data_IF_207887130303
#
_entry.id   IF_207887130303
#
_cell.length_a   1.000
_cell.length_b   1.000
_cell.length_c   1.000
_cell.angle_alpha   90.00
_cell.angle_beta   90.00
_cell.angle_gamma   90.00
#
_symmetry.space_group_name_H-M   'P 1'
#
loop_
_entity.id
_entity.type
_entity.pdbx_description
1 polymer ?
#
# COMPACT_ATOMS: atom_id res chain seq x y z
N UNK A 1 -6.54 10.24 -29.16
CA UNK A 1 -6.14 8.73 -29.09
C UNK A 1 -7.03 7.76 -27.90
N UNK A 2 -7.03 6.53 -27.88
CA UNK A 2 -7.50 6.56 -26.20
C UNK A 2 -6.70 4.49 -26.42
N UNK A 3 -5.80 4.65 -25.28
CA UNK A 3 -4.93 3.76 -25.16
C UNK A 3 -4.97 3.31 -23.31
N UNK A 4 -5.25 1.71 -23.28
CA UNK A 4 -5.69 1.58 -22.42
C UNK A 4 -4.33 0.47 -21.42
N UNK A 5 -3.74 1.04 -20.18
CA UNK A 5 -2.37 -0.23 -19.88
C UNK A 5 -3.36 -1.04 -18.86
N UNK A 6 -2.73 -1.91 -18.87
CA UNK A 6 -3.24 -3.19 -17.61
C UNK A 6 -1.91 -3.76 -17.04
N UNK A 7 -1.15 -3.22 -16.34
CA UNK A 7 0.10 -3.91 -15.67
C UNK A 7 -0.48 -4.75 -14.76
N UNK A 8 0.16 -6.18 -15.02
CA UNK A 8 0.15 -7.03 -13.49
C UNK A 8 1.79 -7.62 -13.30
N UNK A 9 1.78 -6.86 -12.11
CA UNK A 9 3.52 -7.06 -11.79
C UNK A 9 3.54 -8.83 -11.36
N UNK A 10 4.91 -9.35 -11.74
CA UNK A 10 5.73 -10.45 -11.60
C UNK A 10 4.44 -11.76 -12.49
N UNK A 11 3.73 -11.32 -14.05
CA UNK A 11 3.04 -11.77 -14.83
C UNK A 11 4.10 -12.71 -15.32
N UNK A 12 4.37 -13.81 -15.02
CA UNK A 12 5.10 -15.36 -15.08
C UNK A 12 4.83 -15.85 -16.91
N UNK A 13 5.43 -15.65 -17.85
CA UNK A 13 4.78 -16.28 -18.87
C UNK A 13 4.91 -17.45 -19.20
N UNK A 14 5.92 -18.35 -18.66
CA UNK A 14 5.71 -20.30 -18.17
C UNK A 14 4.11 -20.37 -18.10
N UNK A 15 4.25 -19.65 -16.52
CA UNK A 15 3.08 -20.23 -15.86
C UNK A 15 1.75 -19.51 -16.55
N UNK A 16 1.33 -18.67 -17.58
CA UNK A 16 0.45 -18.24 -18.03
C UNK A 16 0.07 -18.91 -19.18
N UNK A 17 1.27 -19.83 -19.58
CA UNK A 17 1.33 -20.17 -21.26
C UNK A 17 0.84 -22.13 -20.56
N UNK A 18 1.46 -22.34 -19.09
CA UNK A 18 0.31 -23.65 -18.88
C UNK A 18 -0.50 -23.49 -18.45
N UNK A 19 -1.04 -22.61 -17.78
CA UNK A 19 -2.50 -22.47 -17.38
C UNK A 19 -3.47 -21.99 -18.86
N UNK A 20 -2.93 -21.75 -19.53
CA UNK A 20 -3.81 -21.75 -21.09
C UNK A 20 -3.83 -22.74 -21.71
N UNK A 21 -2.65 -23.89 -21.96
CA UNK A 21 -2.84 -24.84 -22.04
C UNK A 21 -3.98 -25.63 -21.50
N UNK A 22 -4.07 -25.52 -20.57
CA UNK A 22 -4.84 -26.25 -19.27
C UNK A 22 -6.52 -25.96 -19.91
N UNK A 23 -7.07 -24.40 -20.04
CA UNK A 23 -7.47 -23.85 -20.11
C UNK A 23 -8.47 -23.17 -19.07
N UNK A 24 -7.32 -22.76 -18.04
CA UNK A 24 -7.86 -22.45 -16.53
C UNK A 24 -7.92 -20.92 -17.05
N UNK A 25 -7.32 -20.21 -17.96
CA UNK A 25 -7.43 -18.45 -18.06
C UNK A 25 -8.38 -18.49 -19.31
N UNK A 26 -9.60 -18.78 -19.60
CA UNK A 26 -10.44 -18.66 -20.80
C UNK A 26 -10.27 -17.22 -21.16
N UNK A 27 -10.65 -16.07 -20.15
CA UNK A 27 -10.70 -14.75 -21.06
C UNK A 27 -8.95 -13.94 -21.07
N UNK A 28 -8.13 -14.35 -20.59
CA UNK A 28 -6.96 -13.85 -21.08
C UNK A 28 -6.40 -14.69 -22.09
N UNK A 29 -6.39 -16.00 -22.34
CA UNK A 29 -6.22 -16.61 -23.39
C UNK A 29 -7.14 -15.79 -24.68
N UNK A 30 -8.53 -15.39 -24.67
CA UNK A 30 -9.29 -15.22 -25.77
C UNK A 30 -8.42 -13.69 -26.23
N UNK A 31 -8.12 -13.02 -25.25
CA UNK A 31 -7.58 -11.52 -25.49
C UNK A 31 -6.07 -11.79 -25.45
N UNK A 32 -5.35 -12.63 -25.64
CA UNK A 32 -3.80 -13.17 -26.56
C UNK A 32 -4.12 -13.65 -27.59
N UNK A 33 -4.89 -14.31 -28.08
CA UNK A 33 -5.45 -14.87 -29.23
C UNK A 33 -6.33 -13.65 -30.27
N UNK A 34 -6.90 -12.32 -29.73
CA UNK A 34 -7.39 -11.19 -30.54
C UNK A 34 -6.53 -10.40 -30.80
N UNK A 35 -5.22 -10.44 -30.35
CA UNK A 35 -4.12 -9.13 -29.79
C UNK A 35 -3.12 -10.33 -30.30
N UNK A 36 -1.69 -9.63 -29.91
CA UNK A 36 -0.44 -9.83 -30.00
C UNK A 36 0.20 -10.59 -28.92
N UNK A 37 0.17 -11.91 -28.67
CA UNK A 37 1.49 -11.88 -27.51
C UNK A 37 2.55 -11.91 -27.96
N UNK A 38 3.48 -11.32 -26.64
CA UNK A 38 5.00 -11.15 -27.00
C UNK A 38 5.93 -11.53 -25.08
N UNK A 39 6.44 -11.92 -25.44
CA UNK A 39 7.51 -12.04 -24.28
C UNK A 39 7.81 -10.76 -23.73
N UNK A 40 8.21 -10.58 -22.78
CA UNK A 40 8.89 -8.91 -22.50
C UNK A 40 10.07 -8.79 -21.66
N UNK A 41 11.25 -9.02 -22.38
CA UNK A 41 12.47 -8.61 -21.51
C UNK A 41 12.40 -7.29 -20.84
N UNK A 42 12.46 -7.71 -18.96
CA UNK A 42 12.76 -6.66 -18.25
C UNK A 42 14.12 -6.28 -18.02
N UNK A 43 14.07 -4.66 -17.28
CA UNK A 43 15.52 -3.89 -16.62
C UNK A 43 16.21 -5.33 -15.89
N UNK A 44 17.49 -5.03 -16.04
CA UNK A 44 18.62 -5.81 -15.28
C UNK A 44 18.69 -4.67 -14.35
N UNK A 45 19.16 -4.92 -12.57
CA UNK A 45 18.23 -5.81 -11.90
C UNK A 45 16.98 -6.02 -12.34
N UNK A 46 15.90 -7.30 -11.99
CA UNK A 46 14.43 -7.33 -12.42
C UNK A 46 13.73 -7.14 -10.79
N UNK A 47 13.55 -6.02 -10.87
CA UNK A 47 13.38 -5.52 -9.66
C UNK A 47 12.06 -4.69 -10.21
N UNK A 48 11.05 -4.42 -9.30
CA UNK A 48 9.72 -3.92 -9.85
C UNK A 48 9.84 -2.32 -10.23
N UNK A 49 10.58 -1.43 -8.88
CA UNK A 49 10.62 -0.07 -8.84
C UNK A 49 11.39 0.37 -10.30
N UNK A 50 12.45 -0.41 -11.06
CA UNK A 50 13.62 -0.27 -11.85
C UNK A 50 12.61 -0.42 -13.10
N UNK A 51 11.83 -1.63 -13.04
CA UNK A 51 11.25 -2.52 -14.30
C UNK A 51 10.20 -1.34 -14.99
N UNK A 52 9.21 -0.71 -13.86
CA UNK A 52 8.24 0.23 -13.96
C UNK A 52 8.57 1.31 -14.46
N UNK A 53 9.52 1.78 -14.20
CA UNK A 53 10.14 3.23 -14.17
C UNK A 53 10.78 3.19 -15.89
N UNK A 54 11.36 1.93 -16.14
CA UNK A 54 12.12 1.46 -17.55
C UNK A 54 10.75 2.03 -18.43
N UNK A 55 9.51 1.28 -17.99
CA UNK A 55 8.31 1.46 -18.73
C UNK A 55 7.83 2.28 -18.90
N UNK A 56 7.48 3.29 -18.00
CA UNK A 56 7.07 4.55 -18.06
C UNK A 56 8.07 5.46 -18.72
N UNK A 57 9.26 5.55 -18.69
CA UNK A 57 10.22 6.42 -19.69
C UNK A 57 10.97 5.89 -20.78
N UNK A 58 10.72 5.02 -20.79
CA UNK A 58 11.24 4.51 -22.07
C UNK A 58 13.17 4.50 -21.85
N UNK A 59 13.81 4.49 -20.83
CA UNK A 59 15.44 4.59 -20.44
C UNK A 59 15.55 3.76 -19.61
N UNK A 60 16.72 3.47 -19.76
CA UNK A 60 17.47 2.29 -18.97
C UNK A 60 17.99 3.11 -17.63
N UNK A 61 18.20 1.57 -16.06
CA UNK A 61 18.63 2.01 -15.03
C UNK A 61 19.69 3.29 -15.12
N UNK A 62 20.71 3.23 -15.85
CA UNK A 62 21.62 4.10 -15.99
C UNK A 62 21.10 5.61 -16.04
N UNK A 63 20.07 5.91 -16.97
CA UNK A 63 19.15 6.90 -17.59
C UNK A 63 18.66 7.76 -16.58
N UNK A 64 17.40 6.83 -16.01
CA UNK A 64 16.55 7.35 -15.15
C UNK A 64 16.84 7.15 -13.49
N UNK A 65 18.15 6.81 -13.15
CA UNK A 65 18.94 6.56 -12.09
C UNK A 65 18.24 5.68 -10.66
N UNK A 66 17.41 5.22 -11.00
CA UNK A 66 16.66 3.82 -10.02
C UNK A 66 17.07 2.46 -10.39
N UNK A 67 18.31 1.99 -9.68
CA UNK A 67 19.06 0.93 -9.75
C UNK A 67 18.56 -0.55 -9.22
N UNK A 68 18.05 -0.28 -7.71
CA UNK A 68 17.79 -1.38 -6.61
C UNK A 68 16.63 -0.49 -5.54
N UNK A 69 15.88 -1.49 -4.90
CA UNK A 69 15.23 -0.91 -3.75
C UNK A 69 16.73 -0.32 -2.86
N UNK A 70 17.39 -0.67 -2.60
CA UNK A 70 18.51 -0.08 -1.99
C UNK A 70 19.90 0.15 -2.92
N UNK A 71 20.36 1.12 -3.31
CA UNK A 71 21.48 1.50 -3.68
C UNK A 71 21.88 2.30 -2.96
N UNK A 72 23.78 2.93 -3.65
CA UNK A 72 24.69 3.81 -2.99
C UNK A 72 24.66 4.95 -3.95
N UNK A 73 24.74 6.16 -2.76
CA UNK A 73 25.04 7.11 -3.59
C UNK A 73 26.48 7.35 -3.73
N UNK A 74 26.90 7.25 -5.53
CA UNK A 74 28.45 7.55 -5.77
C UNK A 74 29.21 8.24 -5.07
N UNK A 75 28.40 9.87 -5.25
CA UNK A 75 29.27 10.60 -4.37
C UNK A 75 29.96 10.61 -3.43
N UNK A 76 29.31 9.78 -2.38
CA UNK A 76 29.48 9.62 -0.83
C UNK A 76 29.47 8.25 -0.07
N UNK A 77 28.89 7.18 -0.97
CA UNK A 77 28.45 6.17 -0.90
C UNK A 77 27.56 5.20 0.81
N UNK A 78 26.61 6.29 0.46
CA UNK A 78 25.70 6.76 1.85
C UNK A 78 24.73 5.62 0.51
N UNK A 79 24.45 4.92 1.84
CA UNK A 79 22.85 3.72 1.69
C UNK A 79 21.89 4.43 1.17
N UNK A 80 21.18 4.48 -0.34
CA UNK A 80 19.19 5.29 -0.50
C UNK A 80 18.60 4.08 -0.44
N UNK A 81 17.51 4.75 -0.06
CA UNK A 81 15.92 4.03 -0.47
C UNK A 81 15.51 4.28 -1.46
N UNK A 82 15.65 3.32 -2.51
CA UNK A 82 14.95 4.43 -3.88
C UNK A 82 13.50 4.47 -3.84
N UNK A 83 12.50 3.86 -3.20
CA UNK A 83 11.06 4.10 -2.90
C UNK A 83 11.18 5.52 -2.09
N UNK A 84 11.47 5.71 -1.06
CA UNK A 84 11.38 6.35 -0.56
C UNK A 84 12.03 8.12 0.06
N UNK A 85 12.77 9.04 -1.52
CA UNK A 85 14.13 9.82 -1.07
C UNK A 85 13.22 10.70 -0.60
N UNK A 86 14.55 11.19 0.50
CA UNK A 86 13.84 12.70 0.74
C UNK A 86 14.75 13.53 1.31
N UNK A 87 14.55 14.73 1.05
CA UNK A 87 14.86 16.09 1.15
C UNK A 87 15.28 16.63 2.56
N UNK A 88 16.10 17.46 3.06
CA UNK A 88 15.48 18.10 3.98
C UNK A 88 14.70 19.64 3.75
N UNK A 89 14.01 20.10 4.67
CA UNK A 89 13.66 21.32 4.36
C UNK A 89 13.30 22.31 5.54
N UNK A 90 13.07 23.68 5.39
CA UNK A 90 13.14 24.31 6.34
C UNK A 90 11.95 24.22 7.60
N UNK A 91 10.83 23.17 6.73
CA UNK A 91 9.47 22.72 7.63
C UNK A 91 9.68 20.75 7.82
N UNK A 92 10.89 20.47 7.78
CA UNK A 92 11.31 18.95 8.08
C UNK A 92 11.61 18.37 6.96
N UNK A 93 11.34 16.69 7.32
CA UNK A 93 12.09 16.03 6.10
C UNK A 93 10.80 16.34 5.01
N UNK A 94 11.04 16.13 4.05
CA UNK A 94 10.31 15.93 2.72
C UNK A 94 10.46 14.80 1.95
N UNK A 95 9.51 14.15 1.64
CA UNK A 95 9.51 13.22 0.28
C UNK A 95 9.79 13.92 -1.14
N UNK A 96 10.56 13.72 -1.83
CA UNK A 96 10.77 13.84 -3.06
C UNK A 96 10.76 13.05 -4.24
N UNK A 97 10.32 13.07 -5.67
CA UNK A 97 10.18 12.12 -6.80
C UNK A 97 11.39 10.89 -6.77
N UNK A 98 11.00 9.51 -6.86
CA UNK A 98 12.11 8.92 -6.71
C UNK A 98 13.16 9.13 -8.25
N UNK A 99 12.58 9.43 -9.21
CA UNK A 99 13.58 9.93 -10.33
C UNK A 99 12.63 11.26 -10.90
N UNK A 100 13.57 11.98 -11.81
CA UNK A 100 12.93 13.57 -12.56
C UNK A 100 12.98 12.64 -13.98
N UNK A 101 13.13 11.25 -14.67
CA UNK A 101 12.74 11.34 -16.17
C UNK A 101 11.29 11.65 -16.28
N UNK A 102 11.09 11.68 -17.41
CA UNK A 102 9.47 12.55 -18.55
C UNK A 102 9.24 11.09 -18.27
N UNK A 103 7.64 10.74 -18.05
CA UNK A 103 7.23 9.76 -18.43
C UNK A 103 6.70 9.49 -19.39
N UNK A 104 5.80 8.64 -20.43
CA UNK A 104 5.05 8.88 -21.32
C UNK A 104 3.21 9.09 -21.22
N UNK A 105 3.28 9.16 -19.56
CA UNK A 105 2.21 10.31 -19.22
C UNK A 105 2.00 11.50 -19.42
N UNK A 106 3.26 11.88 -19.07
CA UNK A 106 4.44 13.34 -19.26
C UNK A 106 4.28 13.91 -20.53
N UNK A 107 4.16 12.72 -21.62
CA UNK A 107 4.10 13.18 -22.78
C UNK A 107 3.01 12.86 -23.61
N UNK A 108 2.38 12.47 -22.92
CA UNK A 108 0.66 12.22 -23.60
C UNK A 108 0.19 13.28 -23.35
N UNK A 109 0.09 14.34 -22.28
CA UNK A 109 -0.27 15.75 -21.53
C UNK A 109 0.72 16.38 -22.25
N UNK A 110 1.59 16.89 -22.55
CA UNK A 110 1.89 17.94 -23.78
C UNK A 110 2.08 17.85 -24.88
N UNK A 111 1.61 16.26 -25.63
CA UNK A 111 0.63 16.23 -26.74
C UNK A 111 -0.69 16.25 -27.01
N UNK A 112 -1.25 16.68 -25.90
CA UNK A 112 -2.85 17.27 -25.67
C UNK A 112 -3.44 16.25 -25.53
N UNK A 113 -2.73 15.11 -25.01
CA UNK A 113 -4.13 14.18 -24.79
C UNK A 113 -4.08 13.60 -22.80
N UNK A 114 -4.96 13.66 -22.25
CA UNK A 114 -5.50 13.43 -20.50
C UNK A 114 -4.76 12.44 -20.46
N UNK A 115 -3.74 12.26 -19.02
CA UNK A 115 -3.10 10.73 -18.83
C UNK A 115 -3.77 10.70 -16.98
N UNK A 116 -4.07 9.49 -16.74
CA UNK A 116 -4.23 8.87 -15.72
C UNK A 116 -3.50 7.77 -15.48
N UNK A 117 -2.67 7.70 -14.20
CA UNK A 117 -1.69 6.88 -13.74
C UNK A 117 -2.58 6.05 -12.21
N UNK A 118 -2.91 5.22 -12.66
CA UNK A 118 -3.22 4.16 -11.04
C UNK A 118 -2.37 3.39 -10.74
N UNK A 119 -1.68 3.36 -9.08
CA UNK A 119 -0.92 2.53 -8.58
C UNK A 119 0.29 2.33 -9.23
N UNK A 120 0.81 3.28 -10.35
CA UNK A 120 1.88 3.15 -10.53
C UNK A 120 3.36 2.84 -9.88
N UNK A 121 4.40 1.67 -9.73
CA UNK A 121 5.54 2.00 -8.79
C UNK A 121 6.37 3.71 -9.24
N UNK A 122 6.70 3.83 -8.06
CA UNK A 122 7.49 5.21 -7.67
C UNK A 122 6.82 6.31 -8.31
N UNK A 123 5.97 6.45 -8.11
CA UNK A 123 5.58 7.85 -8.21
C UNK A 123 4.69 8.45 -7.33
N UNK A 124 5.28 8.03 -5.96
CA UNK A 124 5.10 8.89 -4.72
C UNK A 124 6.42 9.70 -4.34
N UNK A 125 5.98 10.85 -4.07
CA UNK A 125 4.73 11.50 -3.82
C UNK A 125 4.38 12.16 -5.01
N UNK A 126 2.98 12.17 -4.97
CA UNK A 126 2.36 12.99 -5.97
C UNK A 126 2.22 13.85 -6.85
N UNK A 127 2.87 14.70 -7.72
CA UNK A 127 3.39 15.76 -8.35
C UNK A 127 2.26 16.44 -8.67
N UNK A 128 1.70 17.55 -7.83
CA UNK A 128 0.46 18.63 -7.46
C UNK A 128 0.64 19.24 -8.89
N UNK A 129 1.90 19.89 -9.21
CA UNK A 129 1.87 20.59 -10.59
C UNK A 129 1.40 20.30 -12.02
N UNK A 130 1.16 18.78 -11.42
CA UNK A 130 1.14 18.18 -13.00
C UNK A 130 -0.21 17.67 -13.38
N UNK A 131 -0.35 17.90 -14.72
CA UNK A 131 -1.75 18.05 -15.37
C UNK A 131 -2.03 16.21 -14.80
N UNK A 132 -0.77 15.40 -15.21
CA UNK A 132 -1.51 13.57 -15.04
C UNK A 132 -2.14 13.50 -13.56
N UNK A 133 -3.48 12.54 -13.86
CA UNK A 133 -4.20 12.83 -13.06
C UNK A 133 -3.01 11.10 -12.35
N UNK A 134 -2.83 11.06 -10.91
CA UNK A 134 -2.14 10.25 -10.46
C UNK A 134 -2.42 9.47 -8.82
N UNK A 135 -2.65 8.31 -8.83
CA UNK A 135 -2.54 7.93 -7.56
C UNK A 135 -1.48 6.60 -7.05
N UNK A 136 -0.71 7.51 -6.25
CA UNK A 136 0.66 6.02 -6.49
C UNK A 136 0.53 4.85 -5.89
N UNK A 137 1.82 3.98 -6.14
CA UNK A 137 1.38 2.52 -6.20
C UNK A 137 2.83 2.58 -5.21
N UNK A 138 3.47 1.12 -5.29
CA UNK A 138 5.25 0.83 -4.82
C UNK A 138 5.79 2.18 -4.65
N UNK A 139 6.26 2.14 -3.16
CA UNK A 139 7.21 3.48 -2.46
C UNK A 139 5.91 4.44 -1.92
N UNK A 140 4.55 4.11 -1.62
CA UNK A 140 3.78 4.95 -0.97
C UNK A 140 4.06 4.51 0.58
N UNK A 141 4.57 6.10 1.40
CA UNK A 141 4.63 5.15 2.84
C UNK A 141 3.74 4.82 3.86
N UNK A 142 3.37 4.36 4.51
CA UNK A 142 3.02 4.64 6.19
C UNK A 142 2.86 5.85 6.49
N UNK A 143 1.97 6.16 7.66
CA UNK A 143 1.66 7.43 8.11
C UNK A 143 2.78 8.14 9.05
N UNK A 144 4.25 6.93 9.15
CA UNK A 144 4.84 7.21 9.78
C UNK A 144 6.12 7.66 8.87
N UNK A 145 5.93 7.65 7.73
CA UNK A 145 7.00 7.44 6.74
C UNK A 145 7.71 6.60 6.62
N UNK A 146 7.52 5.39 6.55
CA UNK A 146 8.11 4.01 6.43
C UNK A 146 7.37 3.28 5.57
N UNK A 147 8.17 1.98 5.11
CA UNK A 147 7.06 0.74 3.98
C UNK A 147 6.23 0.33 4.74
N UNK A 148 6.16 0.82 5.45
CA UNK A 148 4.78 0.12 6.27
C UNK A 148 5.32 -1.16 7.50
N UNK A 149 4.98 -1.11 8.86
CA UNK A 149 4.96 -1.97 9.79
C UNK A 149 3.67 -2.69 10.23
N UNK A 150 3.29 -3.35 10.69
CA UNK A 150 1.57 -3.73 11.12
C UNK A 150 2.28 -3.67 12.90
N UNK A 151 0.93 -3.67 13.15
CA UNK A 151 1.18 -4.06 15.25
C UNK A 151 0.46 -5.17 15.61
N UNK A 152 1.09 -6.03 16.45
CA UNK A 152 0.61 -7.07 17.21
C UNK A 152 0.67 -6.94 18.58
N UNK A 153 -0.87 -7.11 19.01
CA UNK A 153 -0.77 -6.90 20.49
C UNK A 153 -1.73 -8.22 21.05
N UNK A 154 -0.85 -8.40 22.34
CA UNK A 154 -1.16 -9.38 22.99
C UNK A 154 -1.42 -9.40 24.50
N UNK A 155 -2.14 -10.22 25.23
CA UNK A 155 -1.78 -10.29 26.82
C UNK A 155 -0.51 -10.80 27.28
N UNK A 156 0.03 -11.74 26.98
CA UNK A 156 0.96 -11.99 26.31
C UNK A 156 2.35 -11.54 26.23
N UNK A 157 3.32 -11.41 27.10
CA UNK A 157 4.18 -10.64 27.16
C UNK A 157 5.51 -11.72 27.00
N UNK A 158 5.45 -13.35 26.59
CA UNK A 158 6.36 -13.84 26.20
C UNK A 158 6.61 -14.27 24.69
N UNK A 159 7.13 -13.08 24.29
CA UNK A 159 7.52 -13.06 23.01
C UNK A 159 9.02 -12.86 22.49
N UNK A 160 9.76 -14.07 21.80
CA UNK A 160 11.04 -13.97 20.96
C UNK A 160 11.46 -12.29 20.21
N UNK A 161 11.19 -11.19 20.81
CA UNK A 161 10.84 -10.31 19.88
C UNK A 161 12.00 -10.23 18.87
N UNK A 162 12.59 -10.78 18.90
CA UNK A 162 13.93 -10.80 18.13
C UNK A 162 13.18 -11.87 16.43
N UNK A 163 11.85 -12.53 16.57
CA UNK A 163 11.16 -12.96 15.07
C UNK A 163 10.52 -12.01 14.87
N UNK A 164 10.58 -10.64 15.35
CA UNK A 164 9.08 -10.03 14.77
C UNK A 164 9.70 -9.09 14.44
N UNK A 165 9.43 -8.59 12.97
CA UNK A 165 9.48 -6.69 12.43
C UNK A 165 8.60 -6.61 12.77
N UNK A 166 7.30 -7.22 12.45
CA UNK A 166 6.20 -6.37 13.33
C UNK A 166 6.39 -5.66 14.97
N UNK A 167 5.32 -4.41 15.13
CA UNK A 167 5.62 -3.72 16.46
C UNK A 167 4.61 -4.49 17.52
N UNK A 168 5.39 -4.82 18.72
CA UNK A 168 5.01 -6.03 19.36
C UNK A 168 4.46 -4.93 20.47
N UNK A 169 3.17 -4.98 20.99
CA UNK A 169 2.57 -4.26 22.17
C UNK A 169 2.00 -4.74 22.96
N UNK A 170 1.14 -4.61 24.24
CA UNK A 170 0.73 -5.05 25.14
C UNK A 170 -1.01 -5.10 25.35
N UNK A 171 -1.74 -5.90 25.45
CA UNK A 171 -3.26 -6.04 25.95
C UNK A 171 -3.06 -5.94 27.12
N UNK A 172 -3.57 -4.92 27.58
CA UNK A 172 -4.29 -5.20 29.09
C UNK A 172 -5.88 -5.42 29.76
N UNK A 173 -5.73 -6.35 30.85
CA UNK A 173 -7.24 -6.83 30.94
C UNK A 173 -7.96 -5.71 32.04
N UNK A 174 -8.99 -5.33 31.45
CA UNK A 174 -9.67 -4.31 32.20
C UNK A 174 -11.07 -5.09 32.71
N UNK A 175 -10.77 -6.29 33.77
CA UNK A 175 -11.99 -6.93 34.47
C UNK A 175 -12.26 -8.20 33.54
N UNK A 176 -13.27 -9.07 33.06
CA UNK A 176 -14.02 -10.36 32.59
C UNK A 176 -13.63 -9.78 30.91
N UNK A 177 -14.38 -9.22 30.44
CA UNK A 177 -14.90 -9.06 28.67
C UNK A 177 -13.68 -7.47 28.37
N UNK A 178 -13.07 -6.91 28.68
CA UNK A 178 -12.40 -6.00 28.24
C UNK A 178 -10.78 -6.11 28.31
N UNK A 179 -10.24 -5.66 27.11
CA UNK A 179 -9.12 -5.22 26.57
C UNK A 179 -8.51 -3.73 26.37
N UNK A 180 -7.61 -3.48 26.90
CA UNK A 180 -7.34 -2.33 26.33
C UNK A 180 -5.86 -2.31 25.72
N UNK A 181 -5.25 -1.22 24.59
CA UNK A 181 -4.31 -1.03 24.48
C UNK A 181 -3.82 -0.07 23.52
N UNK A 182 -2.66 0.11 22.68
CA UNK A 182 -2.24 1.72 22.11
C UNK A 182 -1.83 1.34 20.75
N UNK A 183 -2.29 2.15 19.83
CA UNK A 183 -1.32 2.23 18.62
C UNK A 183 -0.42 3.07 18.66
N UNK A 184 0.72 3.09 18.12
CA UNK A 184 1.79 3.86 17.84
C UNK A 184 1.58 4.88 16.34
N UNK A 185 1.40 5.94 16.62
CA UNK A 185 1.47 7.03 15.63
C UNK A 185 2.68 7.67 15.42
N UNK A 186 2.06 8.67 14.62
CA UNK A 186 3.18 9.87 14.01
C UNK A 186 4.22 10.49 15.58
N UNK A 187 5.45 10.37 15.00
CA UNK A 187 6.26 11.13 15.70
C UNK A 187 6.48 12.63 15.51
N UNK A 188 7.00 13.09 16.95
CA UNK A 188 6.64 14.72 17.33
C UNK A 188 8.10 15.00 17.63
N UNK A 189 8.32 16.63 17.38
CA UNK A 189 9.49 16.50 18.30
C UNK A 189 9.24 17.34 19.83
N UNK A 190 10.14 16.55 20.67
CA UNK A 190 10.05 17.57 21.93
C UNK A 190 11.07 17.33 22.39
N UNK A 191 11.93 18.29 22.69
CA UNK A 191 13.09 18.59 23.48
C UNK A 191 14.37 17.93 22.79
N UNK A 192 13.88 18.06 21.41
CA UNK A 192 15.19 17.35 20.49
C UNK A 192 15.15 15.64 20.40
N UNK A 193 14.29 15.16 21.09
CA UNK A 193 13.75 13.59 20.77
C UNK A 193 12.14 13.60 19.86
N UNK A 194 12.51 12.61 19.36
CA UNK A 194 11.14 12.01 18.82
C UNK A 194 10.65 11.18 19.85
N UNK A 195 9.43 11.90 20.17
CA UNK A 195 8.06 11.33 20.74
C UNK A 195 6.85 11.02 20.03
N UNK A 196 6.64 9.88 19.84
CA UNK A 196 5.42 8.96 19.54
C UNK A 196 4.38 9.51 20.50
N UNK A 197 3.29 9.86 19.41
CA UNK A 197 1.92 10.01 19.92
C UNK A 197 1.20 8.24 19.69
N UNK A 198 0.53 7.54 20.67
CA UNK A 198 -0.68 7.33 20.64
C UNK A 198 -2.03 7.18 20.99
N UNK A 199 -2.48 6.61 20.28
CA UNK A 199 -3.93 6.61 20.44
C UNK A 199 -4.28 5.03 21.24
N UNK A 200 -4.92 5.09 22.48
CA UNK A 200 -5.85 4.29 23.18
C UNK A 200 -6.65 3.47 22.23
N UNK A 201 -7.65 2.37 22.49
CA UNK A 201 -8.31 1.66 22.18
C UNK A 201 -8.43 0.10 22.84
N UNK A 202 -9.73 -0.37 22.79
CA UNK A 202 -10.13 -1.21 23.93
C UNK A 202 -11.34 -2.17 22.91
N UNK A 203 -11.17 -3.31 23.40
CA UNK A 203 -12.07 -4.49 22.50
C UNK A 203 -12.61 -4.90 24.02
N UNK A 204 -13.90 -5.19 23.30
CA UNK A 204 -15.36 -5.39 24.59
C UNK A 204 -15.45 -6.95 23.53
N UNK A 205 -15.07 -7.63 24.96
CA UNK A 205 -15.55 -9.40 24.48
C UNK A 205 -16.59 -10.40 24.78
N UNK A 206 -17.44 -9.30 25.03
CA UNK A 206 -18.76 -9.75 25.57
C UNK A 206 -19.43 -10.97 24.67
N UNK A 207 -19.53 -10.75 23.61
CA UNK A 207 -19.40 -11.54 22.66
C UNK A 207 -17.94 -11.98 21.99
N UNK A 208 -17.63 -13.39 22.50
CA UNK A 208 -16.79 -13.79 21.59
C UNK A 208 -16.83 -13.94 20.43
N UNK A 209 -17.84 -14.21 19.76
CA UNK A 209 -18.21 -14.27 18.21
C UNK A 209 -18.61 -12.68 17.46
N UNK A 210 -18.39 -12.01 18.31
CA UNK A 210 -18.34 -10.54 17.60
C UNK A 210 -17.67 -9.67 18.43
N UNK A 211 -16.64 -9.93 19.01
CA UNK A 211 -15.86 -8.69 19.73
C UNK A 211 -16.30 -7.73 18.88
N UNK A 212 -16.34 -6.24 19.81
CA UNK A 212 -16.14 -4.73 19.10
C UNK A 212 -15.32 -3.96 19.74
N UNK A 213 -14.06 -3.55 18.49
CA UNK A 213 -13.19 -2.91 18.79
C UNK A 213 -13.82 -1.51 18.71
N UNK A 214 -13.09 -0.75 19.52
CA UNK A 214 -13.96 0.55 20.03
C UNK A 214 -12.65 1.76 19.83
N UNK A 215 -11.79 2.32 18.96
CA UNK A 215 -11.29 3.56 18.52
C UNK A 215 -11.81 5.00 17.84
N UNK A 216 -11.13 5.94 18.86
CA UNK A 216 -11.50 6.96 18.77
C UNK A 216 -13.10 7.23 18.94
N UNK A 217 -13.57 7.31 17.94
CA UNK A 217 -15.09 6.96 18.06
C UNK A 217 -15.88 6.14 17.10
N UNK A 218 -15.03 5.19 16.64
CA UNK A 218 -15.73 4.36 15.86
C UNK A 218 -16.16 3.14 16.69
N UNK A 219 -16.78 1.96 16.51
CA UNK A 219 -17.14 0.88 16.99
C UNK A 219 -17.14 0.07 15.44
N UNK A 220 -16.34 -0.80 15.81
CA UNK A 220 -15.97 -1.95 14.80
C UNK A 220 -16.42 -3.23 15.17
N UNK A 221 -17.36 -3.77 14.08
CA UNK A 221 -17.86 -5.20 15.28
C UNK A 221 -16.44 -6.43 14.26
N UNK A 222 -15.64 -7.16 15.19
CA UNK A 222 -14.91 -8.05 14.45
C UNK A 222 -15.67 -9.44 14.14
N UNK A 223 -14.58 -10.40 13.44
CA UNK A 223 -15.45 -11.64 13.44
C UNK A 223 -13.85 -12.14 13.46
N UNK A 224 -13.69 -12.90 14.60
CA UNK A 224 -12.55 -13.76 14.65
C UNK A 224 -11.92 -14.38 13.37
N UNK A 225 -10.64 -14.47 12.92
CA UNK A 225 -10.19 -15.51 11.54
C UNK A 225 -10.54 -14.36 10.25
N UNK A 226 -11.42 -13.12 10.81
CA UNK A 226 -12.13 -12.25 9.25
C UNK A 226 -11.31 -10.79 9.71
N UNK A 227 -10.60 -10.39 8.51
CA UNK A 227 -10.09 -8.99 8.56
C UNK A 227 -11.65 -7.87 8.72
N UNK A 228 -11.16 -6.72 9.45
CA UNK A 228 -12.53 -5.78 9.86
C UNK A 228 -12.56 -5.15 8.46
N UNK A 229 -13.57 -4.35 8.45
CA UNK A 229 -13.27 -3.38 7.26
C UNK A 229 -12.59 -2.32 7.58
N UNK A 230 -11.99 -1.09 7.03
CA UNK A 230 -10.99 -0.21 6.55
C UNK A 230 -11.77 1.02 7.60
N UNK A 231 -10.90 1.61 9.06
CA UNK A 231 -11.65 2.71 9.91
C UNK A 231 -10.65 3.68 9.90
N UNK A 232 -11.06 4.76 10.52
CA UNK A 232 -9.77 5.94 10.98
C UNK A 232 -8.96 5.66 12.76
N UNK A 233 -8.11 5.99 12.22
CA UNK A 233 -7.27 5.88 13.61
C UNK A 233 -6.91 7.27 13.63
N UNK A 234 -7.53 8.14 14.99
CA UNK A 234 -6.87 9.50 14.91
C UNK A 234 -5.76 9.64 16.05
N UNK A 235 -4.55 10.56 15.85
CA UNK A 235 -4.09 10.96 16.57
C UNK A 235 -3.83 12.43 16.79
N UNK A 236 -4.13 12.78 17.45
CA UNK A 236 -3.83 14.37 18.21
C UNK A 236 -2.22 14.87 18.53
N UNK A 237 -1.83 15.44 17.89
CA UNK A 237 -0.55 16.12 17.40
C UNK A 237 -0.38 16.79 18.45
N UNK A 238 -1.44 17.93 18.69
CA UNK A 238 -1.30 19.09 19.50
C UNK A 238 -2.85 19.64 20.49
N UNK A 239 -2.75 21.00 20.52
CA UNK A 239 -4.46 20.95 20.72
C UNK A 239 -4.89 21.41 19.60
N UNK A 240 -4.50 22.09 18.82
CA UNK A 240 -5.36 22.72 17.34
C UNK A 240 -5.27 21.46 16.23
N UNK A 241 -4.19 20.28 15.94
CA UNK A 241 -3.52 19.75 15.00
C UNK A 241 -3.85 18.32 15.58
N UNK A 242 -4.65 17.42 14.68
CA UNK A 242 -4.68 16.22 14.65
C UNK A 242 -4.53 15.64 12.98
N UNK A 243 -4.39 14.40 13.11
CA UNK A 243 -3.84 13.30 12.03
C UNK A 243 -4.75 12.34 12.22
N UNK A 244 -5.33 11.51 11.27
CA UNK A 244 -6.16 10.51 11.02
C UNK A 244 -4.67 9.40 10.00
N UNK A 245 -4.81 8.44 10.26
CA UNK A 245 -4.51 7.09 9.47
C UNK A 245 -5.81 6.10 9.03
N UNK A 246 -5.57 5.65 8.32
CA UNK A 246 -6.78 4.20 7.99
C UNK A 246 -5.19 3.11 8.02
N UNK A 247 -6.46 1.94 8.56
CA UNK A 247 -6.43 0.46 8.84
C UNK A 247 -6.81 -0.86 8.69
N UNK A 248 -6.96 -2.12 8.77
CA UNK A 248 -7.51 -2.71 9.14
C UNK A 248 -6.96 -3.52 10.27
N UNK A 249 -7.93 -4.54 10.88
CA UNK A 249 -7.75 -5.24 12.36
C UNK A 249 -7.80 -6.53 11.98
N UNK A 250 -7.28 -7.73 12.31
CA UNK A 250 -8.01 -8.81 12.75
C UNK A 250 -7.67 -9.65 14.41
N UNK A 251 -8.43 -10.55 14.68
CA UNK A 251 -8.53 -11.43 15.63
C UNK A 251 -7.91 -12.60 15.20
N UNK A 252 -6.65 -13.14 14.76
CA UNK A 252 -6.40 -13.82 14.24
C UNK A 252 -7.22 -15.20 14.31
N UNK A 253 -6.88 -15.64 15.76
CA UNK A 253 -7.83 -16.75 16.60
C UNK A 253 -8.87 -16.57 17.16
N UNK A 254 -9.75 -17.22 17.10
CA UNK A 254 -11.85 -17.09 18.16
C UNK A 254 -11.05 -16.74 19.66
N UNK A 255 -10.23 -17.84 19.62
CA UNK A 255 -9.80 -17.81 21.42
C UNK A 255 -8.57 -17.48 22.19
N UNK A 256 -8.31 -16.37 20.97
CA UNK A 256 -6.86 -15.82 21.58
C UNK A 256 -7.10 -14.15 21.62
N UNK A 257 -6.42 -13.71 22.93
CA UNK A 257 -6.37 -12.10 23.40
C UNK A 257 -5.51 -11.53 22.48
N UNK A 258 -5.33 -11.86 21.27
CA UNK A 258 -4.68 -11.09 20.27
C UNK A 258 -5.60 -10.51 19.08
N UNK A 259 -4.63 -9.67 18.49
CA UNK A 259 -5.34 -8.23 17.55
C UNK A 259 -3.56 -7.88 17.00
N UNK A 260 -4.26 -7.85 15.68
CA UNK A 260 -2.83 -7.44 14.63
C UNK A 260 -3.93 -6.41 13.57
N UNK A 261 -2.89 -5.57 13.81
CA UNK A 261 -3.61 -4.19 12.48
C UNK A 261 -2.66 -4.00 11.70
N UNK A 262 -2.76 -3.90 10.32
CA UNK A 262 -2.34 -3.65 9.25
C UNK A 262 -1.20 -2.25 9.59
N UNK A 263 -0.31 -1.75 8.77
CA UNK A 263 0.51 -0.77 9.03
C UNK A 263 -0.68 0.19 8.96
N UNK A 264 -0.26 1.14 9.63
CA UNK A 264 -1.01 2.79 9.80
C UNK A 264 -1.16 3.43 8.48
N UNK A 265 -2.03 3.87 7.33
CA UNK A 265 -1.87 4.17 6.12
C UNK A 265 -2.25 5.39 6.50
N UNK A 266 -1.53 6.01 5.05
CA UNK A 266 -2.25 7.67 4.77
C UNK A 266 -3.92 7.43 4.72
N UNK A 267 -4.71 8.43 5.16
CA UNK A 267 -6.14 8.80 4.76
C UNK A 267 -5.89 9.76 3.45
N UNK A 268 -6.19 9.49 2.52
CA UNK A 268 -5.88 9.66 1.32
C UNK A 268 -6.69 10.84 1.11
N UNK A 269 -7.58 11.44 2.26
CA UNK A 269 -8.36 12.76 1.79
C UNK A 269 -7.63 13.89 3.02
N UNK A 270 -6.89 13.36 3.32
CA UNK A 270 -6.32 14.03 5.02
C UNK A 270 -4.72 13.32 5.40
N UNK A 271 -3.88 13.12 3.78
CA UNK A 271 -2.25 13.21 4.00
C UNK A 271 -1.93 14.33 4.74
N UNK A 272 -0.67 14.12 5.21
CA UNK A 272 0.13 15.22 5.41
C UNK A 272 1.19 14.94 3.88
N UNK A 273 0.99 14.09 2.93
CA UNK A 273 2.02 14.76 1.88
C UNK A 273 0.86 14.57 0.22
N UNK A 274 1.36 14.96 -0.65
CA UNK A 274 0.42 14.59 -1.64
C UNK A 274 0.46 13.13 -2.02
N UNK A 275 -0.52 12.91 -1.74
CA UNK A 275 -0.70 11.56 -1.81
C UNK A 275 -1.40 11.26 -3.27
N UNK A 276 -2.71 12.09 -3.90
CA UNK A 276 -3.00 11.83 -5.37
C UNK A 276 -3.22 12.80 -5.89
N UNK A 277 -3.21 13.12 -7.16
CA UNK A 277 -3.69 14.60 -7.58
C UNK A 277 -4.25 14.15 -8.92
N UNK A 278 -5.44 14.32 -9.62
CA UNK A 278 -6.24 15.97 -8.66
C UNK A 278 -7.13 15.79 -7.78
N UNK A 279 -7.07 16.33 -6.39
CA UNK A 279 -7.64 15.85 -4.98
C UNK A 279 -9.18 15.96 -5.51
N UNK A 280 -9.77 16.50 -6.39
CA UNK A 280 -10.98 15.75 -6.91
C UNK A 280 -11.20 14.68 -7.36
N UNK A 281 -10.52 13.80 -8.47
CA UNK A 281 -10.30 12.70 -8.34
C UNK A 281 -10.01 11.52 -7.79
N UNK A 282 -9.30 11.36 -6.28
CA UNK A 282 -9.37 11.07 -5.28
C UNK A 282 -10.28 11.32 -4.49
N UNK A 283 -10.78 12.25 -4.32
CA UNK A 283 -11.93 12.39 -3.60
C UNK A 283 -13.17 11.77 -3.69
N UNK A 284 -13.69 11.54 -4.96
CA UNK A 284 -14.61 11.28 -6.01
C UNK A 284 -14.45 9.48 -6.02
N UNK A 285 -13.27 8.96 -6.28
CA UNK A 285 -12.38 7.56 -6.33
C UNK A 285 -13.26 7.19 -4.60
N UNK A 286 -13.08 7.78 -3.49
CA UNK A 286 -12.87 7.34 -2.38
C UNK A 286 -14.61 7.02 -2.08
N UNK A 287 -15.39 8.22 -2.40
CA UNK A 287 -16.91 8.10 -2.26
C UNK A 287 -17.35 7.65 -2.49
N UNK A 288 -17.18 7.05 -4.10
CA UNK A 288 -18.17 6.40 -5.12
C UNK A 288 -17.60 4.87 -5.06
N UNK A 289 -16.14 4.65 -4.75
CA UNK A 289 -15.76 2.92 -4.68
C UNK A 289 -15.93 2.24 -3.50
N UNK A 290 -15.96 3.15 -2.49
CA UNK A 290 -15.55 3.02 -1.03
C UNK A 290 -14.34 2.87 -0.76
N UNK A 291 -13.62 2.87 0.97
CA UNK A 291 -12.45 2.89 0.80
C UNK A 291 -11.52 1.77 0.39
N UNK A 292 -10.38 2.11 0.16
CA UNK A 292 -9.00 1.22 0.01
C UNK A 292 -8.05 1.35 0.48
N UNK A 293 -7.02 0.39 0.23
CA UNK A 293 -5.91 0.61 1.04
C UNK A 293 -4.98 1.83 0.37
N UNK A 294 -3.83 2.28 1.11
CA UNK A 294 -3.41 3.52 0.23
C UNK A 294 -1.77 3.06 0.37
N UNK A 295 -1.66 2.06 1.19
CA UNK A 295 -0.05 1.79 1.23
C UNK A 295 0.45 1.23 -0.22
N UNK A 296 2.05 1.52 -0.21
CA UNK A 296 2.41 1.29 -1.72
C UNK A 296 2.54 -0.28 -1.53
N UNK A 297 2.49 -0.89 -0.59
CA UNK A 297 2.83 -2.52 -0.64
C UNK A 297 1.42 -2.59 0.71
N UNK A 298 -0.02 -2.91 0.25
CA UNK A 298 -0.44 -3.38 1.09
C UNK A 298 -1.14 -4.42 1.71
N UNK A 299 -0.56 -5.62 0.94
CA UNK A 299 -0.70 -7.11 1.17
C UNK A 299 0.85 -7.06 1.74
N UNK A 300 0.17 -7.59 2.92
CA UNK A 300 1.42 -7.61 4.54
C UNK A 300 1.67 -9.19 4.43
N UNK A 301 3.20 -9.01 3.71
CA UNK A 301 3.72 -10.06 4.09
C UNK A 301 4.66 -10.71 5.49
N UNK A 302 4.89 -9.30 5.80
CA UNK A 302 5.46 -9.57 7.06
C UNK A 302 4.87 -10.11 8.53
N UNK A 303 3.30 -10.32 8.57
CA UNK A 303 2.46 -11.01 9.35
C UNK A 303 2.30 -12.41 8.80
N UNK A 304 1.87 -13.02 7.56
CA UNK A 304 2.21 -14.15 7.00
C UNK A 304 3.34 -15.12 7.70
N UNK A 305 4.78 -14.18 7.51
CA UNK A 305 6.05 -14.14 7.02
C UNK A 305 6.59 -14.57 9.47
N UNK A 306 5.55 -14.08 10.37
CA UNK A 306 5.81 -14.09 11.28
C UNK A 306 4.96 -15.68 11.98
N UNK A 307 4.19 -15.63 11.45
CA UNK A 307 2.96 -16.46 11.53
C UNK A 307 2.05 -15.96 12.36
N UNK A 308 1.51 -15.04 12.13
CA UNK A 308 0.40 -13.79 12.87
C UNK A 308 -0.72 -14.33 11.93
N UNK A 309 -1.17 -14.30 10.95
CA UNK A 309 -1.76 -14.67 10.41
C UNK A 309 -1.48 -15.78 9.42
N UNK A 310 -2.53 -16.65 9.03
CA UNK A 310 -2.12 -17.87 8.49
C UNK A 310 -2.99 -17.27 6.29
N UNK A 311 -2.53 -18.78 5.37
CA UNK A 311 -2.21 -18.27 4.70
C UNK A 311 -3.83 -18.08 3.90
N UNK A 312 -4.97 -18.26 4.18
CA UNK A 312 -6.34 -17.92 3.86
C UNK A 312 -6.55 -16.46 4.11
N UNK A 313 -6.32 -16.46 5.52
CA UNK A 313 -6.03 -14.88 5.64
C UNK A 313 -5.19 -13.37 5.21
N UNK A 314 -3.93 -14.09 4.85
CA UNK A 314 -3.33 -13.88 3.56
C UNK A 314 -4.06 -13.35 2.05
N UNK A 315 -4.35 -14.24 1.90
CA UNK A 315 -5.08 -14.36 0.54
C UNK A 315 -6.54 -13.63 0.69
N UNK A 316 -7.05 -14.15 1.43
CA UNK A 316 -8.30 -13.39 1.51
C UNK A 316 -7.69 -11.51 1.55
N UNK A 317 -6.74 -10.86 2.56
CA UNK A 317 -6.75 -9.95 2.48
C UNK A 317 -5.87 -9.12 0.67
N UNK A 318 -4.97 -10.15 0.25
CA UNK A 318 -4.89 -10.15 -1.11
C UNK A 318 -6.10 -9.62 -2.42
N UNK A 319 -6.77 -10.72 -1.86
CA UNK A 319 -8.56 -10.60 -2.82
C UNK A 319 -9.09 -9.25 -3.07
N UNK A 320 -9.30 -8.87 -1.11
CA UNK A 320 -9.76 -7.57 -1.44
C UNK A 320 -9.43 -6.65 -1.67
N UNK A 321 -7.86 -6.18 -1.14
CA UNK A 321 -7.12 -5.22 -1.88
C UNK A 321 -7.42 -5.04 -3.48
N UNK A 322 -7.15 -6.57 -4.47
CA UNK A 322 -7.52 -6.50 -6.02
C UNK A 322 -9.10 -5.87 -5.91
N UNK A 323 -9.95 -6.32 -5.66
CA UNK A 323 -11.26 -5.88 -5.48
C UNK A 323 -11.71 -4.45 -5.33
N UNK A 324 -10.71 -4.11 -4.88
CA UNK A 324 -10.77 -2.21 -4.60
C UNK A 324 -10.68 -1.86 -5.29
N UNK A 325 -8.80 -2.20 -5.49
CA UNK A 325 -8.40 -1.30 -7.00
C UNK A 325 -8.80 -1.51 -8.38
N UNK A 326 -9.25 -2.67 -8.89
CA UNK A 326 -10.54 -3.17 -9.75
C UNK A 326 -12.08 -2.40 -9.64
N UNK A 327 -12.33 -1.85 -8.81
CA UNK A 327 -13.51 -0.75 -8.71
C UNK A 327 -13.26 0.62 -9.21
N UNK A 328 -12.19 0.96 -8.40
CA UNK A 328 -11.79 2.51 -8.93
C UNK A 328 -11.67 2.81 -10.62
N UNK A 329 -10.62 1.38 -10.90
CA UNK A 329 -10.51 1.43 -12.54
C UNK A 329 -11.28 1.31 -13.10
N UNK A 330 -12.46 0.51 -12.93
CA UNK A 330 -13.89 0.48 -13.57
C UNK A 330 -14.41 1.99 -13.44
N UNK A 331 -14.42 2.66 -12.54
CA UNK A 331 -14.98 4.25 -11.91
C UNK A 331 -13.99 5.08 -12.97
N UNK A 332 -12.81 4.77 -13.19
CA UNK A 332 -12.16 5.77 -14.13
C UNK A 332 -11.96 5.43 -15.81
N UNK A 333 -12.68 4.01 -15.65
CA UNK A 333 -12.77 3.65 -16.89
C UNK A 333 -14.02 3.60 -18.04
N UNK A 334 -15.25 3.95 -16.77
CA UNK A 334 -16.28 4.42 -17.13
C UNK A 334 -16.56 6.08 -17.54
N UNK A 335 -15.38 6.74 -17.45
CA UNK A 335 -15.01 8.07 -17.57
C UNK A 335 -14.35 8.26 -18.42
N UNK A 336 -13.59 7.30 -19.05
CA UNK A 336 -12.39 7.37 -19.81
C UNK A 336 -13.03 7.58 -21.52
N UNK A 337 -12.71 9.05 -22.19
CA UNK A 337 -13.11 9.11 -23.08
C UNK A 337 -11.71 9.09 -24.47
N UNK A 338 -10.74 10.00 -23.89
CA UNK A 338 -9.29 9.96 -24.55
C UNK A 338 -7.96 9.83 -23.45
N UNK A 339 -7.28 9.31 -24.41
CA UNK A 339 -5.82 9.91 -23.94
C UNK A 339 -5.12 8.54 -23.39
N UNK A 340 -4.49 8.71 -22.24
CA UNK A 340 -4.26 7.15 -21.17
C UNK A 340 -4.76 7.02 -19.80
N UNK A 341 -5.12 5.56 -20.14
CA UNK A 341 -5.63 5.69 -18.76
C UNK A 341 -4.52 4.08 -18.73
N UNK A 342 -3.95 3.97 -17.14
CA UNK A 342 -3.10 2.90 -17.00
C UNK A 342 -3.52 2.61 -15.43
N UNK A 343 -3.06 1.46 -15.22
CA UNK A 343 -2.81 0.86 -13.54
C UNK A 343 -2.09 -0.52 -13.70
N UNK A 344 -1.59 -0.41 -12.06
CA UNK A 344 -1.00 -1.75 -12.08
C UNK A 344 -1.41 -2.50 -10.66
N UNK A 345 -1.52 -3.60 -10.95
CA UNK A 345 -1.80 -4.58 -9.98
C UNK A 345 -0.52 -5.75 -9.41
N UNK A 346 -0.35 -5.17 -8.27
CA UNK A 346 0.72 -5.98 -7.87
C UNK A 346 0.53 -7.11 -6.77
N UNK A 347 -0.50 -7.31 -6.61
CA UNK A 347 -0.91 -8.57 -5.97
C UNK A 347 -0.40 -9.85 -6.25
N UNK A 348 -0.42 -10.07 -7.61
CA UNK A 348 0.33 -11.49 -7.67
C UNK A 348 1.61 -11.49 -7.63
N UNK A 349 2.53 -10.63 -8.05
CA UNK A 349 3.97 -10.91 -7.13
C UNK A 349 3.75 -10.83 -6.07
N UNK A 350 2.93 -10.61 -5.07
CA UNK A 350 3.05 -10.88 -3.51
C UNK A 350 2.74 -12.29 -3.06
N UNK A 351 1.81 -12.79 -4.01
CA UNK A 351 1.25 -13.90 -3.83
C UNK A 351 2.45 -14.73 -3.95
N UNK A 352 2.89 -14.98 -5.07
CA UNK A 352 3.93 -15.62 -6.05
C UNK A 352 5.23 -15.75 -5.23
N UNK A 353 5.82 -14.47 -4.94
CA UNK A 353 7.03 -14.46 -3.19
C UNK A 353 6.19 -15.25 -1.98
N UNK A 354 5.55 -15.78 -1.73
CA UNK A 354 4.67 -15.97 -0.83
C UNK A 354 4.91 -17.58 -0.81
N UNK A 355 4.31 -17.78 -2.15
CA UNK A 355 3.55 -19.25 -2.29
C UNK A 355 4.21 -20.40 -3.61
N UNK A 356 5.24 -19.20 -4.19
CA UNK A 356 5.72 -19.93 -5.55
C UNK A 356 6.98 -20.75 -4.65
N UNK A 357 7.37 -22.14 -4.84
CA UNK A 357 8.56 -23.17 -4.04
C UNK A 357 8.61 -24.15 -5.14
#
# INVERSE_FOLDING_TARGET
MKSILIGLDAFDPQVFEELREKQELPHLAAFADQGSYRHLTISNPAQSEVSWTSLATGLNPGEHGLFDFVHRNPSNYQMLVSLLPTSKSIVGTQFVPPHQAKTFFDQAVEDGYPATSLWWPATFPAKQASPVASIPGLGTPDILGQLGVGSFLSESTDYEQAKYKSRLGTLKREGKQRLTGQLQGPGKMKGGQVEHVMTDFALDLSDAQEPILEIGKDRIVLKPGEWSPIFEVPFKLGRLSSMSGITRAIMPKADSSEIYFLPLQIHPLRSPWPYATPTSMIKQAWQETGPFLTLGWPQDTTSLDEGIIDDAQFLTLCEQIVASRERVFLQQLDQFEEGVLAIVFDTLDRVQHMFYG
#
